data_IF_767258293208
#
_entry.id   IF_767258293208
#
_cell.length_a   1.000
_cell.length_b   1.000
_cell.length_c   1.000
_cell.angle_alpha   90.00
_cell.angle_beta   90.00
_cell.angle_gamma   90.00
#
_symmetry.space_group_name_H-M   'P 1'
#
loop_
_entity.id
_entity.type
_entity.pdbx_description
1 polymer ?
#
# COMPACT_ATOMS: atom_id res chain seq x y z
N UNK A 1 -49.82 -19.53 -16.92
CA UNK A 1 -48.44 -18.62 -16.61
C UNK A 1 -48.12 -18.31 -15.07
N UNK A 2 -47.19 -19.49 -14.61
CA UNK A 2 -46.79 -18.77 -13.54
C UNK A 2 -45.59 -19.03 -13.12
N UNK A 3 -45.07 -17.68 -12.72
CA UNK A 3 -43.33 -17.74 -12.46
C UNK A 3 -42.89 -18.45 -11.56
N UNK A 4 -41.65 -19.00 -12.05
CA UNK A 4 -41.02 -20.34 -11.36
C UNK A 4 -39.98 -19.05 -10.29
N UNK A 5 -39.56 -19.17 -9.07
CA UNK A 5 -39.01 -18.15 -8.47
C UNK A 5 -38.05 -19.37 -8.17
N UNK A 6 -36.84 -18.35 -9.07
CA UNK A 6 -35.51 -19.05 -8.70
C UNK A 6 -34.75 -18.39 -7.30
N UNK A 7 -34.68 -19.36 -6.57
CA UNK A 7 -34.14 -19.16 -4.88
C UNK A 7 -32.88 -19.22 -5.37
N UNK A 8 -31.76 -17.93 -5.05
CA UNK A 8 -30.56 -17.84 -4.92
C UNK A 8 -30.20 -18.25 -3.85
N UNK A 9 -29.56 -19.59 -3.60
CA UNK A 9 -28.31 -19.99 -2.50
C UNK A 9 -27.30 -18.68 -2.56
N UNK A 10 -27.21 -18.27 -0.93
CA UNK A 10 -25.65 -17.63 -0.69
C UNK A 10 -24.59 -18.83 -1.00
N UNK A 11 -23.70 -17.93 -2.29
CA UNK A 11 -22.44 -18.67 -2.73
C UNK A 11 -21.50 -18.73 -1.05
N UNK A 12 -20.99 -19.90 -0.56
CA UNK A 12 -20.66 -19.58 0.60
C UNK A 12 -19.01 -19.04 0.62
N UNK A 13 -18.74 -17.85 1.40
CA UNK A 13 -17.36 -17.69 0.98
C UNK A 13 -16.11 -18.24 1.57
N UNK A 14 -16.04 -19.00 0.40
CA UNK A 14 -14.07 -20.03 0.57
C UNK A 14 -13.45 -18.90 0.76
N UNK A 15 -12.38 -19.04 1.61
CA UNK A 15 -11.52 -17.97 2.14
C UNK A 15 -10.17 -18.28 1.38
N UNK A 16 -10.18 -19.15 0.39
CA UNK A 16 -8.80 -19.67 -0.12
C UNK A 16 -8.91 -19.28 -1.72
N UNK A 17 -10.42 -18.73 -2.72
CA UNK A 17 -10.15 -18.55 -3.98
C UNK A 17 -9.98 -16.92 -4.09
N UNK A 18 -8.98 -16.23 -3.50
CA UNK A 18 -8.47 -14.92 -3.67
C UNK A 18 -7.45 -15.08 -4.96
N UNK A 19 -7.31 -16.37 -5.19
CA UNK A 19 -5.76 -16.16 -6.24
C UNK A 19 -6.01 -16.16 -7.97
N UNK A 20 -7.18 -16.70 -8.09
CA UNK A 20 -7.29 -16.41 -10.09
C UNK A 20 -7.17 -15.27 -10.63
N UNK A 21 -6.84 -14.07 -10.23
CA UNK A 21 -6.84 -13.04 -11.24
C UNK A 21 -5.97 -11.73 -10.86
N UNK A 22 -5.18 -12.08 -10.44
CA UNK A 22 -4.14 -10.55 -9.86
C UNK A 22 -2.50 -11.07 -10.67
N UNK A 23 -1.73 -10.69 -11.98
CA UNK A 23 -0.42 -10.61 -11.83
C UNK A 23 0.15 -10.93 -10.57
N UNK A 24 1.28 -11.61 -10.29
CA UNK A 24 1.41 -12.44 -9.34
C UNK A 24 2.90 -12.02 -8.84
N UNK A 25 2.95 -11.56 -7.37
CA UNK A 25 4.15 -11.80 -7.02
C UNK A 25 4.35 -10.52 -5.54
N UNK A 26 3.94 -9.80 -6.15
CA UNK A 26 3.64 -9.01 -4.91
C UNK A 26 2.73 -8.17 -3.64
N UNK A 27 1.45 -9.41 -4.03
CA UNK A 27 0.61 -9.46 -3.31
C UNK A 27 0.71 -10.61 -1.58
N UNK A 28 1.41 -11.48 -2.05
CA UNK A 28 1.82 -12.73 -1.48
C UNK A 28 1.89 -11.70 0.09
N UNK A 29 3.27 -11.02 0.05
CA UNK A 29 3.48 -10.44 1.47
C UNK A 29 2.50 -9.43 2.55
N UNK A 30 1.55 -8.87 1.26
CA UNK A 30 0.29 -8.30 1.96
C UNK A 30 -0.64 -8.71 2.76
N UNK A 31 -0.90 -10.00 2.01
CA UNK A 31 -1.94 -11.18 2.42
C UNK A 31 -1.40 -11.61 3.43
N UNK A 32 0.19 -12.51 3.18
CA UNK A 32 0.12 -13.63 4.26
C UNK A 32 1.20 -12.74 5.12
N UNK A 33 1.91 -11.67 6.05
CA UNK A 33 2.26 -11.18 6.49
C UNK A 33 1.58 -10.22 7.18
N UNK A 34 0.71 -9.43 6.61
CA UNK A 34 -0.37 -8.51 7.11
C UNK A 34 -1.67 -8.86 7.64
N UNK A 35 -2.58 -9.11 6.55
CA UNK A 35 -4.02 -9.62 6.55
C UNK A 35 -4.09 -10.61 7.63
N UNK A 36 -3.69 -11.65 7.25
CA UNK A 36 -3.72 -13.35 7.67
C UNK A 36 -3.04 -13.17 9.39
N UNK A 37 -2.01 -12.60 9.55
CA UNK A 37 -1.75 -12.60 11.23
C UNK A 37 -2.72 -11.50 12.03
N UNK A 38 -3.29 -10.37 11.06
CA UNK A 38 -4.05 -9.54 11.91
C UNK A 38 -5.30 -10.53 12.01
N UNK A 39 -6.08 -11.35 11.21
CA UNK A 39 -7.04 -11.97 11.01
C UNK A 39 -7.40 -12.64 12.01
N UNK A 40 -5.80 -13.47 12.14
CA UNK A 40 -5.55 -14.74 13.55
C UNK A 40 -5.95 -14.11 14.87
N UNK A 41 -4.82 -12.88 14.82
CA UNK A 41 -5.05 -12.25 15.86
C UNK A 41 -6.81 -11.77 16.47
N UNK A 42 -7.33 -11.29 15.30
CA UNK A 42 -8.66 -10.88 16.17
C UNK A 42 -9.46 -11.79 16.39
N UNK A 43 -9.75 -13.25 15.56
CA UNK A 43 -10.54 -14.34 15.49
C UNK A 43 -10.01 -14.76 17.21
N UNK A 44 -8.65 -14.91 17.55
CA UNK A 44 -8.26 -15.37 18.90
C UNK A 44 -8.82 -14.37 20.24
N UNK A 45 -8.93 -12.74 20.08
CA UNK A 45 -8.82 -12.14 21.18
C UNK A 45 -9.20 -11.40 21.36
N UNK A 46 -10.57 -11.47 20.25
CA UNK A 46 -11.78 -10.01 19.52
C UNK A 46 -13.27 -10.68 19.47
N UNK A 47 -14.05 -10.46 20.04
CA UNK A 47 -15.50 -10.73 19.16
C UNK A 47 -15.95 -9.62 18.43
N UNK A 48 -16.48 -10.11 17.33
CA UNK A 48 -16.66 -9.04 16.08
C UNK A 48 -17.82 -8.28 16.71
N UNK A 49 -19.00 -8.61 17.38
CA UNK A 49 -20.09 -8.25 17.89
C UNK A 49 -19.99 -7.12 18.79
N UNK A 50 -18.71 -7.11 19.65
CA UNK A 50 -17.97 -5.59 20.18
C UNK A 50 -16.96 -5.12 20.06
N UNK A 51 -16.71 -5.68 18.96
CA UNK A 51 -15.04 -4.69 18.03
C UNK A 51 -15.30 -4.08 17.08
N UNK A 52 -15.07 -2.60 17.10
CA UNK A 52 -14.82 -2.22 16.13
C UNK A 52 -13.15 -1.81 15.40
N UNK A 53 -13.18 -1.95 14.55
CA UNK A 53 -11.91 -2.19 13.35
C UNK A 53 -11.95 -0.05 12.99
N UNK A 54 -11.05 0.89 13.85
CA UNK A 54 -10.60 1.87 13.12
C UNK A 54 -9.30 2.04 11.63
N UNK A 55 -9.76 2.64 10.83
CA UNK A 55 -9.09 2.64 9.98
C UNK A 55 -8.77 3.97 8.98
N UNK A 56 -7.35 4.47 9.15
CA UNK A 56 -6.75 5.77 8.59
C UNK A 56 -6.50 5.97 7.19
N UNK A 57 -8.02 5.88 6.60
CA UNK A 57 -8.28 6.54 5.12
C UNK A 57 -8.27 8.03 4.95
N UNK A 58 -7.49 9.11 4.25
CA UNK A 58 -8.17 10.02 4.29
C UNK A 58 -8.68 10.43 2.99
N UNK A 59 -9.22 11.88 3.40
CA UNK A 59 -10.76 12.20 2.60
C UNK A 59 -10.65 12.56 1.06
N UNK A 60 -9.16 12.10 0.60
CA UNK A 60 -9.31 11.94 -0.87
C UNK A 60 -10.04 11.39 -1.26
N UNK A 61 -10.37 12.09 -2.52
CA UNK A 61 -11.35 10.98 -3.72
C UNK A 61 -10.90 9.60 -3.94
N UNK A 62 -9.10 9.26 -3.67
CA UNK A 62 -8.77 7.96 -3.75
C UNK A 62 -9.17 6.83 -2.84
N UNK A 63 -9.25 7.44 -1.47
CA UNK A 63 -9.69 6.43 -0.54
C UNK A 63 -10.66 6.44 -0.03
N UNK A 64 -11.52 7.35 -0.26
CA UNK A 64 -13.20 7.33 -0.28
C UNK A 64 -13.60 6.33 -0.77
N UNK A 65 -13.24 6.68 -2.34
CA UNK A 65 -13.42 4.71 -3.49
C UNK A 65 -13.13 3.73 -2.59
N UNK A 66 -11.69 3.63 -1.70
CA UNK A 66 -11.34 2.06 -1.31
C UNK A 66 -12.31 1.92 0.07
N UNK A 67 -12.80 2.91 0.37
CA UNK A 67 -13.53 2.19 1.73
C UNK A 67 -14.97 1.38 1.92
N UNK A 68 -15.62 1.57 0.91
CA UNK A 68 -16.67 0.10 0.78
C UNK A 68 -15.70 -1.24 0.90
N UNK A 69 -14.98 -1.29 -0.50
CA UNK A 69 -14.33 -2.70 -0.77
C UNK A 69 -13.72 -3.04 0.40
N UNK A 70 -12.94 -2.57 1.58
CA UNK A 70 -12.26 -2.39 2.91
C UNK A 70 -13.25 -3.19 3.63
N UNK A 71 -14.29 -2.13 4.04
CA UNK A 71 -15.44 -2.31 4.64
C UNK A 71 -16.11 -4.11 4.78
N UNK A 72 -15.99 -4.58 3.00
CA UNK A 72 -16.51 -5.79 3.03
C UNK A 72 -15.42 -6.76 3.16
N UNK A 73 -14.62 -6.37 2.60
CA UNK A 73 -13.00 -7.41 2.78
C UNK A 73 -12.98 -7.75 4.61
N UNK A 74 -13.37 -6.80 5.34
CA UNK A 74 -13.38 -6.56 6.76
C UNK A 74 -14.39 -7.83 7.80
N UNK A 75 -15.69 -8.16 6.95
CA UNK A 75 -16.90 -9.15 7.62
C UNK A 75 -16.09 -10.21 7.95
N UNK A 76 -16.72 -10.39 9.53
CA UNK A 76 -17.84 -9.72 10.09
C UNK A 76 -17.49 -8.38 11.17
N UNK A 77 -16.11 -8.58 10.86
CA UNK A 77 -15.67 -7.02 11.67
C UNK A 77 -16.35 -6.03 11.47
N UNK A 78 -17.25 -4.80 12.11
CA UNK A 78 -16.95 -3.34 11.99
C UNK A 78 -15.93 -2.33 11.67
N UNK A 79 -16.06 -1.53 10.57
CA UNK A 79 -15.24 -0.64 10.14
C UNK A 79 -15.51 0.39 10.21
N UNK A 80 -14.59 1.14 10.95
CA UNK A 80 -14.65 3.04 10.70
C UNK A 80 -13.95 3.73 10.12
N UNK A 81 -13.64 4.59 9.89
CA UNK A 81 -12.65 5.64 8.83
C UNK A 81 -12.92 6.94 9.37
N UNK A 82 -12.96 6.97 10.48
CA UNK A 82 -12.77 8.62 11.04
C UNK A 82 -12.21 9.83 9.94
N UNK A 83 -11.17 9.31 9.80
CA UNK A 83 -11.05 11.17 8.69
C UNK A 83 -11.48 11.21 7.33
N UNK A 84 -13.15 10.28 7.01
CA UNK A 84 -13.68 10.52 6.37
C UNK A 84 -14.65 11.63 6.19
N UNK A 85 -15.14 11.32 7.34
CA UNK A 85 -15.96 12.19 8.22
C UNK A 85 -15.56 13.60 8.10
N UNK A 86 -16.20 14.97 7.92
CA UNK A 86 -16.06 15.86 8.46
C UNK A 86 -15.75 16.40 9.83
N UNK A 87 -14.77 17.06 10.28
CA UNK A 87 -13.86 17.96 9.12
C UNK A 87 -12.75 17.44 8.28
N UNK A 88 -12.83 17.69 7.08
CA UNK A 88 -11.47 16.92 6.56
C UNK A 88 -10.20 17.66 6.35
N UNK A 89 -9.53 17.18 7.42
CA UNK A 89 -8.05 17.89 7.24
C UNK A 89 -6.99 17.47 6.25
N UNK A 90 -6.28 18.47 6.24
CA UNK A 90 -4.91 17.83 5.51
C UNK A 90 -3.57 17.25 6.34
N UNK A 91 -2.91 16.48 5.30
CA UNK A 91 -1.78 16.34 5.72
C UNK A 91 -0.98 16.97 6.84
N UNK A 92 -0.84 17.93 6.58
CA UNK A 92 -0.51 19.04 7.89
C UNK A 92 -1.04 19.02 8.76
N UNK A 93 -2.16 19.56 8.74
CA UNK A 93 -2.96 19.83 10.14
C UNK A 93 -3.39 18.33 10.59
N UNK A 94 -3.47 17.30 10.12
CA UNK A 94 -3.99 15.83 11.26
C UNK A 94 -1.99 15.54 11.71
N UNK A 95 -0.73 16.18 10.84
CA UNK A 95 0.47 16.25 11.82
C UNK A 95 0.36 17.56 12.74
N UNK A 96 0.32 17.94 12.46
CA UNK A 96 0.06 19.48 13.97
C UNK A 96 -1.03 18.85 14.92
N UNK A 97 -1.92 18.43 15.03
CA UNK A 97 -2.74 17.94 15.89
C UNK A 97 -2.15 16.49 16.53
N UNK A 98 -1.63 15.63 15.79
CA UNK A 98 -0.97 14.86 16.46
C UNK A 98 0.23 15.57 17.60
N UNK A 99 0.98 16.54 16.89
CA UNK A 99 2.08 17.54 17.90
C UNK A 99 1.49 17.88 19.15
N UNK A 100 0.41 18.47 18.83
CA UNK A 100 -0.64 18.93 19.72
C UNK A 100 -1.27 18.04 21.08
N UNK A 101 -0.89 17.01 20.13
CA UNK A 101 -1.48 15.72 21.90
C UNK A 101 -0.15 15.27 21.93
N UNK A 102 1.36 15.98 21.53
CA UNK A 102 2.58 15.38 22.56
C UNK A 102 2.90 14.20 21.53
N UNK A 103 2.46 13.65 20.54
CA UNK A 103 2.63 12.36 19.60
C UNK A 103 3.68 13.11 18.87
N UNK A 104 4.93 12.26 18.75
CA UNK A 104 6.01 12.99 17.45
C UNK A 104 5.74 12.20 16.22
N UNK A 105 5.22 12.92 14.81
CA UNK A 105 5.18 12.17 13.81
C UNK A 105 6.38 11.19 13.74
N UNK A 106 6.34 10.47 12.36
CA UNK A 106 7.68 9.54 11.49
C UNK A 106 8.76 10.05 11.25
N UNK A 107 9.71 10.09 11.56
CA UNK A 107 10.95 10.47 10.93
C UNK A 107 10.77 11.07 9.11
N UNK A 108 10.61 9.97 8.71
CA UNK A 108 10.56 9.68 6.89
C UNK A 108 9.24 11.09 6.60
N UNK A 109 8.48 11.63 7.28
CA UNK A 109 7.45 12.81 7.21
C UNK A 109 8.34 14.27 7.27
N UNK A 110 9.45 14.61 7.88
CA UNK A 110 10.29 15.37 8.07
C UNK A 110 11.56 15.48 7.07
N UNK A 111 11.43 14.61 6.57
CA UNK A 111 12.41 14.36 5.33
C UNK A 111 12.10 14.63 4.45
N UNK A 112 10.62 15.04 4.16
CA UNK A 112 9.32 15.41 2.62
C UNK A 112 9.19 13.91 2.02
N UNK A 113 8.77 12.85 2.45
CA UNK A 113 8.98 11.52 2.07
C UNK A 113 7.23 11.60 2.48
N UNK A 114 6.63 11.05 1.25
CA UNK A 114 4.92 11.54 1.89
C UNK A 114 4.31 10.19 2.29
N UNK A 115 5.08 9.07 2.57
CA UNK A 115 4.82 8.09 3.36
C UNK A 115 5.47 7.31 4.01
N UNK A 116 5.41 6.61 5.22
CA UNK A 116 6.18 6.41 6.48
C UNK A 116 6.01 4.54 6.23
N UNK A 117 6.64 4.27 5.10
CA UNK A 117 6.46 2.44 4.47
C UNK A 117 7.89 2.58 4.43
N UNK A 118 8.45 1.04 4.95
CA UNK A 118 9.44 0.41 4.27
C UNK A 118 10.44 0.82 4.68
N UNK A 119 10.63 2.02 5.71
CA UNK A 119 12.18 2.65 6.01
C UNK A 119 12.26 3.61 5.04
N UNK A 120 11.23 4.38 3.76
CA UNK A 120 11.65 4.69 2.99
C UNK A 120 11.41 3.98 1.60
N UNK A 121 11.78 2.75 1.64
CA UNK A 121 12.39 1.99 0.56
C UNK A 121 11.34 1.26 -0.03
N UNK A 122 9.90 2.13 -0.39
CA UNK A 122 8.61 1.11 -0.80
C UNK A 122 9.00 0.34 -2.36
N UNK A 123 8.86 -0.82 -2.61
CA UNK A 123 8.95 -1.03 -3.95
C UNK A 123 7.99 -1.14 -4.95
N UNK A 124 6.71 -0.69 -4.06
CA UNK A 124 5.59 0.26 -4.35
C UNK A 124 5.74 1.44 -4.91
N UNK A 125 6.64 2.38 -4.34
CA UNK A 125 6.76 3.58 -4.19
C UNK A 125 6.95 3.78 -6.22
N UNK A 126 6.84 5.27 -6.71
CA UNK A 126 6.99 5.53 -7.50
C UNK A 126 8.47 6.27 -7.68
N UNK A 127 9.21 6.52 -9.26
CA UNK A 127 10.35 7.25 -9.61
C UNK A 127 10.77 8.26 -9.14
N UNK A 128 10.04 9.31 -8.87
CA UNK A 128 10.02 10.81 -8.18
C UNK A 128 10.67 10.40 -6.16
N UNK A 129 9.53 9.25 -5.93
CA UNK A 129 9.64 8.90 -4.35
C UNK A 129 11.01 8.02 -4.58
N UNK A 130 11.36 7.07 -5.47
CA UNK A 130 13.00 6.88 -5.12
C UNK A 130 14.28 8.19 -5.33
N UNK A 131 13.67 8.82 -6.59
CA UNK A 131 14.62 9.83 -6.77
C UNK A 131 14.69 10.68 -5.53
N UNK A 132 13.83 11.27 -4.50
CA UNK A 132 13.34 11.62 -3.15
C UNK A 132 14.20 10.94 -2.08
N UNK A 133 14.46 9.49 -2.04
CA UNK A 133 14.87 8.90 -1.31
C UNK A 133 16.63 8.61 -1.42
N UNK A 134 16.87 8.93 -2.91
CA UNK A 134 18.38 8.85 -3.00
C UNK A 134 18.98 9.85 -2.37
N UNK A 135 18.27 11.08 -2.61
CA UNK A 135 18.81 12.23 -1.80
C UNK A 135 18.94 12.22 -0.45
N UNK A 136 17.73 12.19 0.07
CA UNK A 136 17.46 12.28 1.68
C UNK A 136 17.68 10.71 2.33
N UNK A 137 18.00 10.18 2.20
CA UNK A 137 18.26 8.78 2.44
C UNK A 137 19.51 7.52 1.71
N UNK A 138 20.45 7.83 1.37
CA UNK A 138 21.14 7.69 0.13
C UNK A 138 21.22 6.09 0.25
N UNK A 139 21.60 5.49 1.76
CA UNK A 139 22.32 4.41 2.09
C UNK A 139 21.04 3.19 1.84
N UNK A 140 19.61 3.98 2.15
CA UNK A 140 19.24 2.82 2.21
C UNK A 140 18.17 2.78 0.40
N UNK A 141 18.68 3.69 -0.26
CA UNK A 141 18.62 3.63 -1.94
C UNK A 141 19.76 2.29 -2.44
N UNK A 142 20.93 2.70 -2.22
CA UNK A 142 22.46 2.03 -2.10
C UNK A 142 21.95 0.77 -2.09
N UNK A 143 21.11 -0.01 -0.44
CA UNK A 143 20.79 -0.98 -0.24
C UNK A 143 19.53 -1.76 -1.35
N UNK A 144 18.67 -1.05 -1.24
CA UNK A 144 17.45 -1.34 -2.25
C UNK A 144 18.19 -1.80 -3.57
N UNK A 145 18.88 -0.83 -4.48
CA UNK A 145 19.37 -0.90 -5.50
C UNK A 145 20.33 -2.51 -5.73
N UNK A 146 21.16 -2.57 -4.73
CA UNK A 146 21.94 -3.79 -4.46
C UNK A 146 21.29 -4.94 -4.41
N UNK A 147 20.42 -5.15 -3.84
CA UNK A 147 19.07 -6.09 -3.92
C UNK A 147 18.54 -6.16 -4.49
N UNK A 148 18.37 -5.13 -5.36
CA UNK A 148 17.38 -5.47 -7.10
C UNK A 148 18.29 -6.11 -8.18
N UNK A 149 19.78 -5.68 -8.09
CA UNK A 149 20.75 -6.32 -9.09
C UNK A 149 20.45 -7.72 -8.50
N UNK A 150 21.11 -8.42 -7.12
CA UNK A 150 20.84 -9.43 -7.01
C UNK A 150 19.54 -10.04 -7.36
N UNK A 151 18.46 -9.74 -7.08
CA UNK A 151 17.10 -10.12 -7.83
C UNK A 151 17.01 -10.28 -9.07
N UNK A 152 17.67 -9.98 -9.94
CA UNK A 152 17.64 -9.51 -11.56
C UNK A 152 19.00 -10.52 -12.15
N UNK A 153 19.61 -10.90 -11.35
CA UNK A 153 20.30 -11.86 -11.58
C UNK A 153 20.26 -13.48 -10.88
N UNK A 154 19.27 -13.48 -10.19
CA UNK A 154 18.65 -14.64 -9.91
C UNK A 154 17.25 -14.70 -10.89
N UNK A 155 16.23 -14.21 -11.14
CA UNK A 155 15.14 -13.62 -11.80
C UNK A 155 15.24 -13.34 -13.24
N UNK A 156 16.37 -12.77 -13.54
CA UNK A 156 16.17 -12.38 -15.16
C UNK A 156 15.29 -11.03 -15.08
N UNK A 157 15.21 -9.93 -15.98
CA UNK A 157 14.84 -8.89 -16.39
C UNK A 157 13.27 -8.90 -15.49
N UNK A 158 13.66 -8.47 -13.88
CA UNK A 158 12.80 -7.60 -13.46
C UNK A 158 13.33 -6.48 -13.04
N UNK A 159 12.09 -5.45 -12.49
CA UNK A 159 12.97 -4.10 -12.04
C UNK A 159 11.76 -3.52 -11.01
N UNK A 160 11.88 -2.76 -10.07
CA UNK A 160 11.51 -2.27 -9.05
C UNK A 160 10.37 -0.99 -9.81
N UNK A 161 10.93 -0.20 -10.36
CA UNK A 161 10.02 0.50 -11.35
C UNK A 161 9.63 0.24 -12.95
N UNK A 162 8.49 0.79 -13.10
CA UNK A 162 8.62 0.60 -14.88
C UNK A 162 8.32 1.85 -15.18
N UNK A 163 8.52 2.76 -16.56
CA UNK A 163 8.41 3.50 -17.43
C UNK A 163 7.60 3.26 -18.46
N UNK A 164 6.95 4.30 -19.10
CA UNK A 164 6.14 3.89 -20.41
C UNK A 164 7.22 4.78 -21.64
N UNK A 165 7.21 4.43 -22.60
CA UNK A 165 7.87 5.24 -23.88
C UNK A 165 7.42 4.55 -24.86
N UNK A 166 6.13 5.79 -25.82
CA UNK A 166 6.47 5.31 -26.84
C UNK A 166 5.24 4.36 -26.76
N UNK A 167 4.42 4.64 -25.98
CA UNK A 167 3.46 3.18 -25.57
C UNK A 167 3.78 2.11 -25.02
N UNK A 168 4.97 2.13 -24.82
CA UNK A 168 5.79 0.68 -24.68
C UNK A 168 6.01 0.88 -22.96
N UNK A 169 5.97 -0.25 -22.57
CA UNK A 169 6.50 -0.06 -20.79
C UNK A 169 7.82 -0.63 -20.56
N UNK A 170 8.69 -0.19 -20.32
CA UNK A 170 10.04 -0.55 -20.34
C UNK A 170 10.41 -0.94 -18.37
N UNK A 171 11.22 -1.57 -18.31
CA UNK A 171 11.65 -1.91 -16.83
C UNK A 171 12.62 -0.20 -16.37
N UNK A 172 12.80 -0.42 -15.60
CA UNK A 172 13.82 0.74 -15.21
C UNK A 172 13.93 0.29 -13.68
N UNK A 173 15.31 -0.53 -13.64
CA UNK A 173 16.47 -0.36 -12.62
C UNK A 173 16.32 0.62 -11.56
N UNK A 174 16.78 0.78 -10.43
CA UNK A 174 17.23 1.70 -9.38
C UNK A 174 18.68 2.53 -10.32
N UNK A 175 19.56 1.12 -10.42
CA UNK A 175 20.98 1.79 -11.26
C UNK A 175 20.86 2.55 -12.50
N UNK A 176 20.39 2.31 -13.45
CA UNK A 176 19.57 3.26 -14.45
C UNK A 176 18.90 4.65 -14.05
N UNK A 177 18.21 4.48 -13.11
CA UNK A 177 17.26 5.47 -12.39
C UNK A 177 18.03 6.54 -12.08
N UNK A 178 19.78 6.03 -10.85
CA UNK A 178 20.86 6.99 -10.43
C UNK A 178 21.84 7.11 -11.84
N UNK A 179 21.94 6.85 -12.51
CA UNK A 179 22.39 7.18 -13.89
C UNK A 179 22.12 8.24 -14.79
N UNK A 180 20.72 8.27 -15.00
CA UNK A 180 19.94 9.31 -15.53
C UNK A 180 20.07 10.61 -14.06
N UNK A 181 19.93 10.47 -12.84
CA UNK A 181 19.87 11.83 -11.79
C UNK A 181 21.20 12.40 -11.59
N UNK A 182 22.13 11.46 -12.14
CA UNK A 182 23.73 12.08 -11.86
C UNK A 182 24.14 12.73 -13.25
N UNK A 183 22.79 12.45 -14.52
CA UNK A 183 22.94 13.23 -15.23
C UNK A 183 22.52 14.94 -15.93
N UNK A 184 21.25 14.99 -14.30
CA UNK A 184 20.81 16.24 -14.43
C UNK A 184 19.27 15.75 -15.09
N UNK A 185 18.54 14.72 -15.51
CA UNK A 185 17.72 14.21 -15.91
C UNK A 185 16.56 13.84 -15.23
N UNK A 186 15.03 14.53 -15.28
CA UNK A 186 14.33 14.37 -14.13
C UNK A 186 14.03 12.76 -14.08
N UNK A 187 13.27 11.74 -13.05
CA UNK A 187 12.71 10.97 -12.76
C UNK A 187 11.57 10.80 -13.67
#
# INVERSE_FOLDING_TARGET
MTASQVTITPKSCDTDRVFSCFPIQVQISTVTLKIRPCRRWLDAHADPATTTLYIGLDASTRDRRRAPAIATGWNPWTTRFPLLDPPHLTKQELLDSARQLGLRPPRLYALGLPHNNCGGACVRAGKHHWARLLHVLPDHYTAAEAAETQLREELGDVAILTEQRHRQRHRLPLTELRRRLATGQRP
#
